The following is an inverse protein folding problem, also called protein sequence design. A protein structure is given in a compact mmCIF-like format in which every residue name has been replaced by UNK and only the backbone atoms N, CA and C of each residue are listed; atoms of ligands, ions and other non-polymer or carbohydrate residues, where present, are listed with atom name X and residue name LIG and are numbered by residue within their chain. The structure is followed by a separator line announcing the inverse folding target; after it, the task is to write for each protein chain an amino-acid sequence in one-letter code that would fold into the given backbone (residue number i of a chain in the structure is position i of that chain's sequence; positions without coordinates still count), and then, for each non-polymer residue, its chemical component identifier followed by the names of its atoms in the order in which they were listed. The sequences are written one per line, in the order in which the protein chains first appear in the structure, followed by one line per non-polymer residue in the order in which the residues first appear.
data_IF_815912140601
#
_entry.id   IF_815912140601
#
_cell.length_a   1.000
_cell.length_b   1.000
_cell.length_c   1.000
_cell.angle_alpha   90.00
_cell.angle_beta   90.00
_cell.angle_gamma   90.00
#
_symmetry.space_group_name_H-M   'P 1'
#
loop_
_entity.id
_entity.type
_entity.pdbx_description
1 polymer ?
#
# COMPACT_ATOMS: atom_id res chain seq x y z
N UNK A 1 10.44 -16.89 -26.60
CA UNK A 1 10.13 -15.86 -26.33
C UNK A 1 8.26 -15.74 -25.69
N UNK A 2 7.43 -16.27 -25.56
CA UNK A 2 6.13 -16.05 -25.42
C UNK A 2 5.98 -14.67 -24.19
N UNK A 3 5.55 -13.94 -25.12
CA UNK A 3 5.19 -13.08 -24.12
C UNK A 3 4.31 -13.11 -22.91
N UNK A 4 4.70 -13.25 -21.47
CA UNK A 4 4.09 -12.77 -20.60
C UNK A 4 2.73 -12.09 -20.54
N UNK A 5 1.62 -12.46 -20.82
CA UNK A 5 -0.09 -11.54 -21.13
C UNK A 5 0.07 -10.57 -19.79
N UNK A 6 -0.18 -9.44 -20.68
CA UNK A 6 0.26 -8.21 -20.12
C UNK A 6 -0.71 -7.76 -19.01
N UNK A 7 -1.82 -8.43 -19.12
CA UNK A 7 -2.90 -8.51 -18.34
C UNK A 7 -3.06 -9.08 -16.45
N UNK A 8 -2.35 -10.66 -16.63
CA UNK A 8 -1.85 -11.38 -15.25
C UNK A 8 -0.66 -10.71 -14.65
N UNK A 9 -0.29 -9.87 -14.90
CA UNK A 9 0.57 -9.52 -13.87
C UNK A 9 0.15 -8.36 -13.32
N UNK A 10 -1.07 -7.59 -14.11
CA UNK A 10 -1.78 -6.43 -13.44
C UNK A 10 -2.70 -6.86 -12.33
N UNK A 11 -3.65 -7.96 -12.36
CA UNK A 11 -4.38 -8.97 -11.94
C UNK A 11 -3.49 -9.46 -9.93
N UNK A 12 -2.19 -10.16 -10.14
CA UNK A 12 -1.24 -10.34 -9.16
C UNK A 12 -1.15 -9.32 -8.42
N UNK A 13 -0.58 -8.29 -9.02
CA UNK A 13 -0.45 -6.91 -8.48
C UNK A 13 -1.74 -6.23 -7.59
N UNK A 14 -2.39 -6.35 -8.23
CA UNK A 14 -3.91 -5.64 -7.27
C UNK A 14 -4.09 -6.62 -6.27
N UNK A 15 -3.58 -7.96 -6.44
CA UNK A 15 -3.78 -8.97 -4.73
C UNK A 15 -2.79 -8.19 -3.61
N UNK A 16 -1.99 -8.32 -4.28
CA UNK A 16 -0.38 -8.03 -3.89
C UNK A 16 -0.17 -6.88 -3.21
N UNK A 17 -0.79 -5.88 -3.52
CA UNK A 17 -1.19 -4.07 -3.29
C UNK A 17 -2.22 -3.96 -2.29
N UNK A 18 -3.19 -4.68 -2.53
CA UNK A 18 -4.49 -4.88 -1.94
C UNK A 18 -3.89 -5.76 -0.12
N UNK A 19 -3.30 -6.56 -0.34
CA UNK A 19 -2.73 -7.14 1.12
C UNK A 19 -1.85 -6.44 1.36
N UNK A 20 -0.90 -5.64 1.08
CA UNK A 20 0.08 -4.68 1.68
C UNK A 20 -1.14 -3.67 2.56
N UNK A 21 -2.56 -3.00 1.50
CA UNK A 21 -2.73 -2.19 2.26
C UNK A 21 -3.37 -2.53 3.35
N UNK A 22 -3.81 -3.56 3.41
CA UNK A 22 -4.43 -4.02 4.94
C UNK A 22 -3.81 -4.47 5.71
N UNK A 23 -2.81 -4.75 5.25
CA UNK A 23 -1.59 -4.80 6.45
C UNK A 23 -0.87 -3.42 7.33
N UNK A 24 -0.39 -2.59 6.03
CA UNK A 24 0.07 -1.29 6.38
C UNK A 24 -0.97 -0.81 7.26
N UNK A 25 -2.08 -0.75 6.76
CA UNK A 25 -3.43 0.15 7.76
C UNK A 25 -3.32 -0.70 9.03
N UNK A 26 -3.07 -1.95 9.41
CA UNK A 26 -3.25 -2.39 10.66
C UNK A 26 -1.92 -2.03 11.48
N UNK A 27 -0.88 -2.23 10.41
CA UNK A 27 0.49 -1.21 11.40
C UNK A 27 0.54 0.25 11.89
N UNK A 28 -0.40 1.44 10.82
CA UNK A 28 -1.15 2.61 10.90
C UNK A 28 -1.39 2.39 12.49
N UNK A 29 -2.58 1.52 12.40
CA UNK A 29 -3.80 1.56 13.35
C UNK A 29 -3.25 1.47 14.73
N UNK A 30 -2.42 0.35 14.84
CA UNK A 30 -1.40 -0.05 16.12
C UNK A 30 -0.68 0.97 16.46
N UNK A 31 0.10 1.86 15.23
CA UNK A 31 1.22 2.93 16.35
C UNK A 31 -0.08 4.15 16.83
N UNK A 32 -1.05 4.66 15.80
CA UNK A 32 -1.68 5.39 16.63
C UNK A 32 -1.79 5.06 17.88
N UNK A 33 -2.52 3.62 18.45
CA UNK A 33 -3.25 3.08 19.60
C UNK A 33 -2.33 3.34 20.68
N UNK A 34 -0.87 2.98 20.41
CA UNK A 34 0.26 3.24 21.02
C UNK A 34 0.89 3.99 21.45
N UNK A 35 0.65 5.33 20.75
CA UNK A 35 0.51 6.58 20.93
C UNK A 35 -0.30 7.35 22.00
N UNK A 36 -1.72 6.64 21.53
CA UNK A 36 -2.70 7.53 22.44
C UNK A 36 -2.41 7.14 23.97
N UNK A 37 -2.19 5.67 24.40
CA UNK A 37 -2.08 4.44 25.49
C UNK A 37 -0.70 5.53 26.31
N UNK A 38 0.24 5.75 25.16
CA UNK A 38 1.86 6.30 26.31
C UNK A 38 1.09 7.74 26.37
N UNK A 39 0.69 8.55 25.63
CA UNK A 39 -0.09 9.78 26.06
C UNK A 39 -0.57 9.93 26.98
N UNK A 40 -1.88 8.72 27.57
CA UNK A 40 -2.68 8.68 28.47
C UNK A 40 -1.98 8.38 29.90
N UNK A 41 -0.60 7.61 30.29
CA UNK A 41 0.44 7.05 30.47
C UNK A 41 1.01 8.33 31.28
N UNK A 42 1.68 8.99 30.28
CA UNK A 42 2.08 10.52 30.72
C UNK A 42 1.13 11.43 31.61
N UNK A 43 0.02 11.36 31.18
CA UNK A 43 -0.96 12.70 31.56
C UNK A 43 -1.61 11.76 32.94
N UNK A 44 -1.08 10.55 33.24
CA UNK A 44 -1.50 10.06 34.69
C UNK A 44 -0.31 10.46 35.43
N UNK A 45 1.11 9.96 35.02
CA UNK A 45 2.10 9.90 35.92
C UNK A 45 2.15 11.53 36.32
N UNK A 46 1.75 12.82 35.45
CA UNK A 46 1.55 14.15 35.37
C UNK A 46 0.65 14.62 36.49
N UNK A 47 -0.78 13.72 35.95
CA UNK A 47 -2.39 14.35 37.02
C UNK A 47 -2.00 13.75 38.27
N UNK A 48 -1.40 12.15 38.73
CA UNK A 48 -1.31 11.53 39.87
C UNK A 48 0.32 11.84 41.14
N UNK A 49 0.70 12.70 40.28
CA UNK A 49 2.01 12.78 41.03
C UNK A 49 2.72 11.49 41.02
N UNK A 50 2.52 10.44 40.37
CA UNK A 50 3.15 9.10 40.65
C UNK A 50 4.18 9.18 39.51
N UNK A 51 5.37 8.30 40.06
CA UNK A 51 6.53 8.18 38.91
C UNK A 51 6.42 6.88 38.09
N UNK A 52 5.06 6.33 37.98
CA UNK A 52 4.75 5.07 37.34
C UNK A 52 3.61 5.11 36.61
N UNK A 53 3.73 4.54 34.84
CA UNK A 53 2.36 4.70 34.63
C UNK A 53 1.76 3.09 35.51
N UNK A 54 -0.15 3.29 35.43
CA UNK A 54 -0.06 1.62 35.71
C UNK A 54 0.39 0.45 35.05
N UNK A 55 0.15 -0.43 35.87
CA UNK A 55 0.85 -1.72 35.53
C UNK A 55 -0.12 -2.10 34.40
N UNK A 56 -1.55 -2.19 34.32
CA UNK A 56 -2.69 -2.52 33.23
C UNK A 56 -2.34 -1.82 32.30
N UNK A 57 -2.04 -0.54 32.35
CA UNK A 57 -1.54 0.30 30.71
C UNK A 57 -0.59 -0.25 30.27
N UNK A 58 0.56 -0.47 31.05
CA UNK A 58 1.85 -0.98 30.52
C UNK A 58 1.81 -2.09 30.35
N UNK A 59 0.79 -3.32 30.84
CA UNK A 59 0.73 -4.53 29.70
C UNK A 59 -0.18 -4.72 28.58
N UNK A 60 -1.45 -3.42 28.41
CA UNK A 60 -1.73 -3.56 27.56
C UNK A 60 -0.97 -2.62 26.00
N UNK A 61 0.02 -1.83 26.54
CA UNK A 61 1.06 -0.96 25.83
C UNK A 61 1.93 -2.07 25.32
N UNK A 62 2.55 -2.97 26.14
CA UNK A 62 3.42 -4.13 25.30
C UNK A 62 2.91 -5.30 24.84
N UNK A 63 1.46 -5.32 24.84
CA UNK A 63 0.59 -6.15 23.78
C UNK A 63 0.25 -5.61 23.05
N UNK A 64 0.27 -4.53 22.53
CA UNK A 64 -0.25 -3.85 21.20
C UNK A 64 1.04 -3.39 20.71
N UNK A 65 2.63 -3.64 20.59
CA UNK A 65 3.76 -3.60 20.70
C UNK A 65 4.04 -4.82 20.54
N UNK A 66 4.34 -6.00 20.64
CA UNK A 66 4.12 -7.65 20.03
C UNK A 66 3.25 -7.54 19.13
N UNK A 67 1.77 -7.13 18.46
CA UNK A 67 1.09 -7.11 17.97
C UNK A 67 1.77 -6.35 16.28
N UNK A 68 2.20 -5.28 17.10
CA UNK A 68 2.83 -3.92 15.79
C UNK A 68 4.06 -4.85 14.95
N UNK A 69 4.98 -5.67 15.96
CA UNK A 69 5.78 -5.86 15.27
C UNK A 69 5.91 -7.23 14.37
N UNK A 70 4.75 -8.40 14.95
CA UNK A 70 4.37 -8.85 14.43
C UNK A 70 3.69 -8.33 12.37
N UNK A 71 2.79 -7.54 12.67
CA UNK A 71 2.46 -6.93 11.86
C UNK A 71 3.24 -6.18 10.47
N UNK A 72 4.61 -5.00 11.16
CA UNK A 72 5.41 -5.05 10.82
C UNK A 72 6.31 -6.03 10.09
N UNK A 73 6.35 -7.81 10.66
CA UNK A 73 6.81 -8.73 9.43
C UNK A 73 6.22 -9.03 8.47
N UNK A 74 5.44 -9.24 8.84
CA UNK A 74 3.57 -9.25 7.54
C UNK A 74 4.48 -8.21 6.54
N UNK A 75 4.08 -7.11 6.84
CA UNK A 75 4.23 -5.90 5.97
C UNK A 75 5.26 -5.86 5.34
N UNK A 76 6.57 -6.10 5.98
CA UNK A 76 8.05 -6.42 5.09
C UNK A 76 7.69 -7.44 3.90
N UNK A 77 6.77 -8.78 4.20
CA UNK A 77 7.28 -9.65 3.29
C UNK A 77 6.06 -9.29 2.34
N UNK A 78 4.81 -8.68 2.61
CA UNK A 78 3.92 -8.30 1.57
C UNK A 78 4.86 -6.98 0.56
N UNK A 79 5.57 -6.59 1.21
CA UNK A 79 6.61 -5.19 0.43
C UNK A 79 7.51 -6.41 -0.65
N UNK A 80 7.83 -7.30 -0.49
CA UNK A 80 8.30 -8.05 -0.98
C UNK A 80 8.15 -8.75 -2.40
N UNK A 81 6.46 -8.80 -2.13
CA UNK A 81 5.97 -9.50 -3.08
C UNK A 81 5.65 -8.43 -4.29
N UNK A 82 4.92 -7.12 -3.53
CA UNK A 82 4.72 -6.07 -4.79
C UNK A 82 6.32 -5.58 -5.38
N UNK A 83 7.63 -5.93 -4.94
CA UNK A 83 8.61 -5.60 -5.92
C UNK A 83 8.85 -5.94 -6.45
N UNK A 84 8.68 -7.86 -6.00
CA UNK A 84 9.13 -9.06 -7.30
C UNK A 84 8.20 -9.05 -8.17
N UNK A 85 6.82 -8.90 -7.98
CA UNK A 85 5.48 -8.51 -8.92
C UNK A 85 5.40 -7.64 -10.09
N UNK A 86 6.08 -6.65 -9.41
CA UNK A 86 6.16 -4.94 -9.76
C UNK A 86 6.86 -4.72 -11.22
N UNK A 87 6.18 -4.37 -11.90
CA UNK A 87 6.70 -4.59 -13.55
C UNK A 87 8.00 -2.81 -13.69
N UNK A 88 7.36 -1.89 -13.21
CA UNK A 88 8.27 -0.66 -12.26
C UNK A 88 9.21 -0.27 -11.77
N UNK A 89 8.91 -1.29 -10.47
CA UNK A 89 10.21 -2.01 -9.68
C UNK A 89 11.26 -2.97 -10.13
N UNK A 90 10.80 -3.88 -10.90
CA UNK A 90 11.80 -4.86 -11.64
C UNK A 90 12.93 -4.12 -12.75
N UNK A 91 11.90 -2.99 -13.65
CA UNK A 91 12.87 -1.88 -14.64
C UNK A 91 13.44 -1.41 -14.13
N UNK A 92 13.17 -0.48 -13.18
CA UNK A 92 13.94 0.19 -11.93
C UNK A 92 14.93 -0.48 -11.73
N UNK A 93 15.15 -1.65 -10.99
CA UNK A 93 16.00 -2.52 -10.21
C UNK A 93 16.90 -3.07 -11.17
N UNK A 94 16.72 -3.41 -12.64
CA UNK A 94 17.55 -3.84 -13.47
C UNK A 94 18.12 -2.38 -13.96
N UNK A 95 17.62 -1.47 -14.11
CA UNK A 95 18.26 -0.62 -14.57
C UNK A 95 19.45 0.46 -13.42
N UNK A 96 19.32 0.26 -12.27
CA UNK A 96 19.93 0.58 -11.08
C UNK A 96 20.93 -0.88 -10.59
N UNK A 97 21.32 -1.33 -11.48
CA UNK A 97 22.07 -3.17 -10.99
C UNK A 97 23.54 -2.48 -10.22
N UNK A 98 23.82 -1.95 -11.32
CA UNK A 98 25.07 -1.62 -11.02
C UNK A 98 25.73 -0.29 -10.22
N UNK A 99 24.31 0.27 -9.51
CA UNK A 99 25.01 1.62 -8.79
C UNK A 99 24.88 0.93 -7.10
N UNK A 100 25.46 1.81 -6.45
CA UNK A 100 25.44 2.13 -4.86
C UNK A 100 24.78 2.55 -4.33
N UNK A 101 23.63 3.04 -4.85
CA UNK A 101 22.54 3.61 -3.92
C UNK A 101 21.60 3.05 -3.39
N UNK A 102 21.91 2.14 -2.51
CA UNK A 102 21.40 1.07 -1.85
C UNK A 102 21.99 2.13 -0.23
N UNK A 103 20.99 2.31 0.40
CA UNK A 103 20.84 3.30 1.33
C UNK A 103 20.17 2.11 2.88
N UNK A 104 20.25 1.66 4.14
CA UNK A 104 19.17 1.81 4.55
C UNK A 104 18.96 2.67 5.48
N UNK A 105 17.88 3.55 4.89
CA UNK A 105 17.17 4.88 6.00
C UNK A 105 15.64 4.34 6.41
N UNK A 106 16.03 3.98 7.58
CA UNK A 106 14.18 3.89 8.22
C UNK A 106 13.50 4.84 8.50
N UNK A 107 13.58 6.46 8.49
CA UNK A 107 12.69 7.35 7.91
C UNK A 107 12.16 7.43 6.73
N UNK A 108 12.93 6.73 5.87
CA UNK A 108 12.38 7.32 4.50
C UNK A 108 11.27 6.07 4.29
N UNK A 109 11.55 4.85 4.95
CA UNK A 109 10.31 3.70 4.82
C UNK A 109 9.59 3.91 5.80
N UNK A 110 9.47 4.18 6.32
CA UNK A 110 8.04 4.95 7.31
C UNK A 110 7.50 6.11 7.04
N UNK A 111 7.95 6.84 6.40
CA UNK A 111 7.65 8.32 5.27
C UNK A 111 7.09 7.39 4.39
N UNK A 112 7.56 6.31 3.38
CA UNK A 112 6.94 6.00 2.38
C UNK A 112 5.76 4.78 2.62
N UNK A 113 5.72 4.46 3.73
CA UNK A 113 4.99 3.60 4.47
C UNK A 113 3.69 4.26 4.67
N UNK A 114 3.77 5.39 5.70
CA UNK A 114 2.58 6.24 5.85
C UNK A 114 1.73 7.45 4.59
N UNK A 115 2.83 7.06 3.61
CA UNK A 115 2.30 7.80 1.90
C UNK A 115 1.47 6.73 0.99
N UNK A 116 1.60 5.65 1.13
CA UNK A 116 1.48 4.94 0.62
C UNK A 116 -0.54 4.68 1.45
N UNK A 117 -0.38 4.68 2.62
CA UNK A 117 -1.53 4.47 4.01
C UNK A 117 -2.40 5.44 3.14
N UNK A 118 -2.30 6.79 3.07
CA UNK A 118 -2.75 8.38 2.72
C UNK A 118 -3.43 7.71 0.88
N UNK A 119 -2.69 7.41 0.47
CA UNK A 119 -3.05 7.33 -0.84
C UNK A 119 -4.25 5.95 -1.10
N UNK A 120 -3.76 4.69 -0.59
CA UNK A 120 -4.71 3.60 -0.18
C UNK A 120 -5.99 4.30 0.15
N UNK A 121 -6.12 5.34 1.12
CA UNK A 121 -7.27 5.94 1.51
C UNK A 121 -7.91 6.63 0.50
N UNK A 122 -7.42 7.32 -0.31
CA UNK A 122 -7.97 8.37 -1.38
C UNK A 122 -8.35 7.26 -2.33
N UNK A 123 -7.28 6.54 -2.81
CA UNK A 123 -8.01 5.77 -4.30
C UNK A 123 -9.50 5.31 -3.44
N UNK A 124 -9.16 4.32 -2.27
CA UNK A 124 -10.52 4.04 -1.44
C UNK A 124 -11.64 4.58 -1.67
N UNK A 125 -11.47 6.00 -1.41
CA UNK A 125 -12.71 7.21 -1.91
C UNK A 125 -12.98 7.55 -2.85
N UNK A 126 -11.93 7.01 -4.09
CA UNK A 126 -12.48 7.46 -5.27
C UNK A 126 -13.33 6.38 -6.15
N UNK A 127 -12.89 5.22 -6.01
CA UNK A 127 -13.44 4.53 -6.19
C UNK A 127 -15.16 4.18 -5.50
N UNK A 128 -15.24 4.73 -4.04
CA UNK A 128 -16.46 4.92 -3.71
C UNK A 128 -17.29 5.47 -4.61
N UNK A 129 -16.61 7.00 -5.02
CA UNK A 129 -17.27 7.97 -5.66
C UNK A 129 -17.77 7.98 -7.14
N UNK A 130 -16.76 6.65 -7.73
CA UNK A 130 -17.06 6.30 -9.16
C UNK A 130 -17.65 5.31 -9.10
N UNK A 131 -18.29 4.15 -8.31
CA UNK A 131 -19.40 3.29 -7.80
C UNK A 131 -20.66 3.91 -7.56
N UNK A 132 -20.81 4.89 -6.69
CA UNK A 132 -22.10 5.83 -6.25
C UNK A 132 -22.34 6.28 -7.75
N UNK A 133 -21.22 7.38 -8.60
CA UNK A 133 -22.25 7.61 -10.17
C UNK A 133 -22.23 6.36 -11.20
N UNK A 134 -21.67 5.40 -10.97
CA UNK A 134 -21.91 3.74 -11.85
C UNK A 134 -23.82 3.66 -11.46
N UNK A 135 -23.79 3.18 -10.59
CA UNK A 135 -25.00 3.30 -9.48
C UNK A 135 -26.15 4.05 -10.16
N UNK A 136 -25.87 5.49 -10.78
CA UNK A 136 -26.67 6.26 -11.02
C UNK A 136 -26.98 6.41 -12.74
N UNK A 137 -26.06 5.80 -13.17
CA UNK A 137 -25.85 5.96 -14.70
C UNK A 137 -27.04 4.44 -14.73
N UNK A 138 -26.65 3.78 -14.15
CA UNK A 138 -27.98 2.25 -13.98
C UNK A 138 -28.97 2.28 -13.51
N UNK A 139 -29.07 3.48 -12.57
CA UNK A 139 -30.62 3.60 -12.39
C UNK A 139 -31.33 4.80 -13.61
N UNK A 140 -30.36 5.81 -14.42
CA UNK A 140 -30.74 6.47 -15.00
C UNK A 140 -31.30 5.23 -16.56
N UNK A 141 -30.31 4.22 -16.77
CA UNK A 141 -30.57 3.69 -17.93
C UNK A 141 -31.97 2.10 -17.34
N UNK A 142 -31.81 2.10 -16.45
CA UNK A 142 -33.05 0.90 -16.21
C UNK A 142 -34.72 1.55 -16.02
N UNK A 143 -34.36 2.80 -15.43
CA UNK A 143 -35.99 3.70 -15.70
C UNK A 143 -36.38 4.10 -16.61
N UNK A 144 -35.17 4.29 -18.36
CA UNK A 144 -35.88 4.45 -18.95
C UNK A 144 -36.19 5.99 -19.03
N UNK A 145 -35.98 6.59 -18.02
CA UNK A 145 -36.76 8.57 -17.40
C UNK A 145 -35.76 9.06 -18.71
N UNK A 146 -36.33 9.93 -19.35
CA UNK A 146 -35.63 10.57 -20.52
C UNK A 146 -34.88 11.83 -19.69
N UNK A 147 -35.54 12.37 -18.68
CA UNK A 147 -34.80 13.53 -17.39
C UNK A 147 -33.42 12.84 -17.15
N UNK A 148 -33.45 11.62 -16.65
CA UNK A 148 -32.10 11.20 -15.81
C UNK A 148 -31.08 10.98 -16.63
N UNK A 149 -31.47 10.39 -18.37
CA UNK A 149 -30.93 9.95 -19.18
C UNK A 149 -30.04 11.24 -19.73
N UNK A 150 -30.38 12.79 -19.84
CA UNK A 150 -29.73 13.84 -20.26
C UNK A 150 -28.38 13.85 -19.52
N UNK A 151 -28.39 13.67 -18.32
CA UNK A 151 -27.46 13.40 -17.03
C UNK A 151 -25.85 12.41 -17.49
N UNK A 152 -26.70 11.21 -18.46
CA UNK A 152 -25.75 10.23 -18.38
C UNK A 152 -24.18 10.92 -18.89
N UNK A 153 -24.07 11.27 -19.54
CA UNK A 153 -23.03 11.80 -20.35
C UNK A 153 -21.62 12.32 -19.15
N UNK A 154 -22.52 13.32 -18.71
CA UNK A 154 -22.09 14.40 -17.57
C UNK A 154 -21.31 13.30 -16.30
N UNK A 155 -22.51 12.20 -16.17
CA UNK A 155 -21.56 11.15 -14.95
C UNK A 155 -20.99 10.25 -15.52
N UNK A 156 -20.65 10.49 -16.81
CA UNK A 156 -19.60 9.57 -17.28
C UNK A 156 -18.20 10.11 -17.61
N UNK A 157 -18.28 11.87 -17.43
CA UNK A 157 -17.41 12.65 -17.55
C UNK A 157 -16.42 12.59 -16.08
N UNK A 158 -17.52 12.73 -14.92
CA UNK A 158 -17.39 12.51 -13.23
C UNK A 158 -16.18 11.11 -13.58
N UNK A 159 -17.00 10.24 -13.90
CA UNK A 159 -16.30 8.77 -13.82
C UNK A 159 -14.62 8.55 -13.90
N UNK A 160 -14.07 9.23 -15.54
CA UNK A 160 -13.47 8.94 -15.95
C UNK A 160 -12.57 10.42 -15.19
N UNK A 161 -12.92 11.57 -14.99
CA UNK A 161 -11.85 12.05 -13.95
C UNK A 161 -11.97 11.27 -12.58
N UNK A 162 -12.62 10.53 -11.98
CA UNK A 162 -12.35 9.74 -10.79
C UNK A 162 -11.07 8.82 -11.37
N UNK A 163 -11.43 8.20 -12.63
CA UNK A 163 -10.29 6.78 -12.56
C UNK A 163 -8.85 7.96 -12.92
N UNK A 164 -8.95 9.22 -13.77
CA UNK A 164 -7.49 9.59 -13.84
C UNK A 164 -7.04 9.79 -12.22
N UNK A 165 -7.57 10.37 -11.34
CA UNK A 165 -7.29 10.41 -10.03
C UNK A 165 -7.05 9.25 -9.42
N UNK A 166 -7.49 8.18 -9.85
CA UNK A 166 -6.69 6.78 -9.11
C UNK A 166 -5.69 6.61 -9.74
N UNK A 167 -5.83 6.53 -10.92
CA UNK A 167 -4.45 6.53 -12.11
C UNK A 167 -3.25 7.43 -11.56
N UNK A 168 -3.34 8.39 -11.27
CA UNK A 168 -2.19 9.53 -10.70
C UNK A 168 -1.46 8.85 -9.08
N UNK A 169 -2.84 8.53 -8.37
CA UNK A 169 -2.32 7.82 -7.27
C UNK A 169 -1.65 6.99 -6.90
N UNK A 170 -2.12 5.85 -8.00
CA UNK A 170 -1.38 4.81 -7.95
C UNK A 170 0.25 4.72 -8.55
N UNK A 171 0.34 5.85 -9.71
CA UNK A 171 1.76 6.01 -10.09
C UNK A 171 2.30 6.74 -9.05
N UNK A 172 1.68 7.31 -8.36
CA UNK A 172 2.52 7.38 -6.94
C UNK A 172 2.90 6.82 -6.04
N UNK A 173 1.74 6.08 -5.63
CA UNK A 173 2.14 4.72 -4.88
C UNK A 173 3.45 4.34 -5.65
N UNK A 174 3.51 3.35 -6.66
CA UNK A 174 4.08 2.82 -7.19
C UNK A 174 5.93 3.83 -6.90
N UNK A 175 6.20 5.15 -7.58
CA UNK A 175 7.09 5.63 -6.88
C UNK A 175 7.40 5.30 -5.13
N UNK A 176 6.60 5.21 -4.12
CA UNK A 176 7.08 4.76 -2.78
C UNK A 176 7.39 3.19 -2.64
N UNK A 177 7.18 2.66 -3.59
CA UNK A 177 7.69 0.99 -4.06
C UNK A 177 9.18 1.13 -4.10
N UNK A 178 9.12 2.04 -5.27
CA UNK A 178 10.57 2.39 -6.06
C UNK A 178 11.28 2.20 -4.33
N UNK A 179 11.34 3.98 -3.66
CA UNK A 179 11.93 4.27 -2.64
C UNK A 179 12.15 2.67 -1.88
N UNK A 180 11.04 2.15 -1.21
CA UNK A 180 11.16 1.11 -0.42
C UNK A 180 12.18 0.29 -0.66
N UNK A 181 12.05 -0.20 -2.40
CA UNK A 181 13.08 -1.15 -2.63
C UNK A 181 14.38 -0.45 -2.66
N UNK A 182 14.56 0.91 -2.83
CA UNK A 182 16.58 1.09 -3.02
C UNK A 182 16.25 1.60 -1.13
N UNK A 183 15.93 1.79 -0.50
CA UNK A 183 15.88 2.45 0.91
C UNK A 183 15.87 1.34 1.99
N UNK A 184 15.79 0.02 1.43
CA UNK A 184 15.75 -1.25 2.20
C UNK A 184 16.39 -2.35 1.79
N UNK A 185 17.66 -2.44 2.56
CA UNK A 185 18.83 -3.78 1.83
C UNK A 185 18.37 -4.97 2.14
N UNK A 186 17.67 -5.27 3.40
CA UNK A 186 17.04 -6.51 3.64
C UNK A 186 15.67 -6.92 2.15
N UNK A 187 15.15 -5.74 2.11
CA UNK A 187 13.94 -5.89 0.36
C UNK A 187 14.96 -5.96 -0.52
N UNK A 188 15.67 -5.21 -1.11
CA UNK A 188 17.13 -5.43 -1.77
C UNK A 188 17.79 -7.01 -2.11
N UNK A 189 18.05 -7.58 -1.20
CA UNK A 189 18.52 -8.53 -0.93
C UNK A 189 17.55 -9.65 -1.62
N UNK A 190 16.69 -9.85 -0.66
CA UNK A 190 15.63 -10.74 -0.92
C UNK A 190 14.87 -10.54 -2.18
N UNK A 191 14.84 -9.59 -2.96
CA UNK A 191 14.03 -9.10 -4.15
C UNK A 191 14.91 -9.87 -5.51
N UNK A 192 16.14 -9.16 -4.73
CA UNK A 192 17.39 -9.72 -6.37
C UNK A 192 17.54 -11.52 -6.30
N UNK A 193 17.37 -11.91 -4.93
CA UNK A 193 17.48 -13.14 -4.78
C UNK A 193 16.23 -13.91 -5.52
N UNK A 194 15.00 -13.24 -5.75
CA UNK A 194 13.80 -13.72 -5.72
C UNK A 194 13.74 -13.39 -7.76
N UNK A 195 14.16 -12.53 -8.07
CA UNK A 195 14.59 -12.23 -9.41
C UNK A 195 15.75 -12.81 -10.36
N UNK A 196 16.31 -12.99 -9.93
CA UNK A 196 17.10 -14.65 -9.76
C UNK A 196 16.64 -16.00 -10.22
N UNK A 197 15.94 -16.30 -9.44
CA UNK A 197 15.04 -17.61 -9.22
C UNK A 197 13.84 -17.87 -10.36
N UNK A 198 13.38 -16.74 -10.71
CA UNK A 198 12.58 -16.32 -11.51
C UNK A 198 13.09 -16.75 -13.11
N UNK A 199 14.32 -16.30 -13.19
CA UNK A 199 14.88 -16.42 -14.74
C UNK A 199 15.30 -17.63 -14.90
N UNK A 200 15.54 -18.39 -14.42
CA UNK A 200 15.63 -19.77 -14.42
C UNK A 200 14.68 -20.85 -14.90
N UNK A 201 13.54 -20.24 -14.84
CA UNK A 201 12.31 -21.35 -15.13
C UNK A 201 11.89 -21.16 -16.29
N UNK A 202 12.74 -21.08 -17.39
CA UNK A 202 12.86 -20.72 -18.81
C UNK A 202 13.76 -21.13 -19.82
N UNK A 203 14.12 -22.84 -19.95
CA UNK A 203 15.49 -23.32 -20.50
C UNK A 203 15.15 -22.50 -21.75
N UNK A 204 16.01 -22.00 -22.35
CA UNK A 204 16.62 -21.57 -23.64
C UNK A 204 16.51 -23.04 -24.75
N UNK A 205 15.39 -23.69 -25.48
CA UNK A 205 14.86 -24.09 -26.56
C UNK A 205 15.13 -25.98 -25.98
N UNK A 206 13.78 -26.58 -26.16
CA UNK A 206 13.93 -27.60 -27.09
C UNK A 206 12.20 -27.69 -27.88
#
# INVERSE_FOLDING_TARGET
MTPTSVGEDDELRVIWVSDYDNINAVVVKLELEIAKLTEEGHAFVHRSNNITIPEQLQQQINQLRAQRDRAIDARFKSVIRVLIFSAAVRSFAQQNEHTNIWSNVPEVLKASHKKCAELASDIREYERQAQTLRDSIDDAVSSGDPSKMQHVAKLGALIAGLEKKISVANAERDKQFMFMFQFSEAANITTHKGLHQSSYKHPPYS
#
